data_IF_589492380156
#
_entry.id   IF_589492380156
#
_cell.length_a   1.000
_cell.length_b   1.000
_cell.length_c   1.000
_cell.angle_alpha   90.00
_cell.angle_beta   90.00
_cell.angle_gamma   90.00
#
_symmetry.space_group_name_H-M   'P 1'
#
loop_
_entity.id
_entity.type
_entity.pdbx_description
1 polymer ?
#
# COMPACT_ATOMS: atom_id res chain seq x y z
N UNK A 1 19.44 -38.10 29.22
CA UNK A 1 20.04 -37.46 27.83
C UNK A 1 20.53 -36.14 27.75
N UNK A 2 21.65 -35.62 27.13
CA UNK A 2 22.18 -34.25 27.07
C UNK A 2 21.92 -33.96 25.62
N UNK A 3 21.03 -32.93 25.89
CA UNK A 3 20.60 -32.07 24.54
C UNK A 3 22.11 -31.50 24.36
N UNK A 4 22.26 -31.72 22.68
CA UNK A 4 23.16 -31.07 22.36
C UNK A 4 22.79 -29.30 22.26
N UNK A 5 24.07 -28.23 22.53
CA UNK A 5 24.23 -27.23 22.58
C UNK A 5 22.96 -26.91 21.43
N UNK A 6 23.81 -27.35 20.20
CA UNK A 6 22.90 -27.14 18.64
C UNK A 6 21.73 -26.89 19.01
N UNK A 7 21.27 -28.24 19.16
CA UNK A 7 19.89 -28.28 19.46
C UNK A 7 18.77 -26.98 20.32
N UNK A 8 19.55 -26.95 21.66
CA UNK A 8 18.72 -26.02 22.07
C UNK A 8 19.14 -24.77 21.50
N UNK A 9 19.98 -24.01 21.11
CA UNK A 9 20.22 -23.35 20.37
C UNK A 9 19.29 -23.02 19.65
N UNK A 10 19.11 -23.72 18.12
CA UNK A 10 17.85 -23.72 17.13
C UNK A 10 16.30 -23.54 17.51
N UNK A 11 16.12 -24.79 18.68
CA UNK A 11 15.13 -24.80 18.87
C UNK A 11 14.69 -23.33 19.78
N UNK A 12 15.46 -22.41 21.25
CA UNK A 12 15.45 -21.11 20.99
C UNK A 12 15.26 -19.75 20.07
N UNK A 13 16.22 -20.32 18.57
CA UNK A 13 15.91 -19.29 17.84
C UNK A 13 14.13 -19.63 16.99
N UNK A 14 14.26 -21.14 16.70
CA UNK A 14 13.09 -21.33 16.23
C UNK A 14 12.24 -20.59 16.70
N UNK A 15 11.94 -20.87 18.52
CA UNK A 15 10.66 -20.43 18.95
C UNK A 15 10.26 -18.60 19.31
N UNK A 16 11.61 -18.23 19.55
CA UNK A 16 11.80 -16.90 19.82
C UNK A 16 11.20 -16.28 17.86
N UNK A 17 11.91 -16.40 16.59
CA UNK A 17 11.43 -16.30 15.20
C UNK A 17 9.90 -16.50 15.35
N UNK A 18 9.47 -17.60 15.67
CA UNK A 18 7.74 -18.02 15.03
C UNK A 18 6.95 -16.86 15.38
N UNK A 19 7.05 -16.27 16.69
CA UNK A 19 6.23 -15.61 16.54
C UNK A 19 6.10 -13.99 15.33
N UNK A 20 7.16 -13.78 15.32
CA UNK A 20 7.23 -12.94 14.23
C UNK A 20 6.88 -13.09 12.91
N UNK A 21 7.01 -14.96 12.44
CA UNK A 21 6.61 -15.42 11.47
C UNK A 21 5.01 -15.16 11.08
N UNK A 22 4.27 -15.96 12.14
CA UNK A 22 2.97 -15.96 12.48
C UNK A 22 2.42 -14.19 12.38
N UNK A 23 2.78 -13.46 12.60
CA UNK A 23 2.81 -11.85 12.38
C UNK A 23 2.98 -11.57 10.70
N UNK A 24 3.90 -11.92 10.83
CA UNK A 24 4.25 -11.71 9.10
C UNK A 24 3.18 -12.30 8.26
N UNK A 25 2.83 -13.47 8.39
CA UNK A 25 1.92 -14.49 7.59
C UNK A 25 0.98 -14.02 7.63
N UNK A 26 -0.16 -13.68 8.70
CA UNK A 26 -1.33 -12.92 8.91
C UNK A 26 -1.66 -11.67 8.38
N UNK A 27 -0.36 -10.68 8.03
CA UNK A 27 -0.64 -9.28 7.58
C UNK A 27 -0.08 -9.32 6.20
N UNK A 28 0.53 -10.54 6.16
CA UNK A 28 1.01 -10.65 4.85
C UNK A 28 -0.36 -11.01 4.08
N UNK A 29 -1.24 -12.07 4.41
CA UNK A 29 -2.36 -12.21 3.57
C UNK A 29 -3.45 -10.96 3.41
N UNK A 30 -3.55 -10.23 5.16
CA UNK A 30 -4.17 -9.24 4.85
C UNK A 30 -4.20 -7.99 3.80
N UNK A 31 -2.94 -8.29 3.79
CA UNK A 31 -1.98 -7.01 2.50
C UNK A 31 -2.32 -7.44 1.19
N UNK A 32 -2.73 -8.77 0.94
CA UNK A 32 -2.54 -9.55 -0.53
C UNK A 32 -4.19 -9.31 -0.95
N UNK A 33 -4.75 -8.79 -0.15
CA UNK A 33 -6.58 -7.85 -0.19
C UNK A 33 -6.85 -6.62 -0.55
N UNK A 34 -5.46 -5.93 0.09
CA UNK A 34 -5.37 -4.55 -0.60
C UNK A 34 -5.90 -4.32 -2.52
N UNK A 35 -4.94 -4.87 -3.09
CA UNK A 35 -5.27 -5.16 -4.47
C UNK A 35 -6.71 -5.20 -5.16
N UNK A 36 -7.30 -5.89 -4.44
CA UNK A 36 -8.12 -6.52 -4.66
C UNK A 36 -9.58 -5.34 -4.44
N UNK A 37 -9.55 -5.04 -2.94
CA UNK A 37 -10.25 -4.47 -2.71
C UNK A 37 -9.91 -3.26 -3.48
N UNK A 38 -9.04 -2.30 -3.36
CA UNK A 38 -9.14 -0.63 -4.30
C UNK A 38 -9.25 -1.14 -5.94
N UNK A 39 -9.40 -2.28 -6.49
CA UNK A 39 -10.08 -2.30 -7.99
C UNK A 39 -11.85 -2.77 -7.73
N UNK A 40 -11.87 -2.63 -6.71
CA UNK A 40 -14.24 -2.74 -6.67
C UNK A 40 -14.39 -1.61 -6.24
N UNK A 41 -13.29 -0.47 -5.68
CA UNK A 41 -13.67 1.05 -5.86
C UNK A 41 -14.26 1.45 -7.12
N UNK A 42 -15.51 2.40 -7.17
CA UNK A 42 -16.15 3.20 -8.35
C UNK A 42 -15.04 3.84 -9.04
N UNK A 43 -13.64 3.95 -9.28
CA UNK A 43 -13.33 5.27 -9.54
C UNK A 43 -12.21 4.61 -10.68
N UNK A 44 -12.67 3.21 -11.01
CA UNK A 44 -11.71 2.68 -11.61
C UNK A 44 -12.75 3.62 -13.06
N UNK A 45 -11.78 3.46 -13.84
CA UNK A 45 -12.34 4.05 -15.28
C UNK A 45 -12.10 3.27 -16.38
N UNK A 46 -12.57 2.26 -17.39
CA UNK A 46 -12.79 1.53 -18.30
C UNK A 46 -11.83 2.21 -19.76
N UNK A 47 -10.49 1.72 -19.87
CA UNK A 47 -9.74 1.70 -21.17
C UNK A 47 -8.87 3.39 -20.72
N UNK A 48 -8.22 3.59 -19.32
CA UNK A 48 -7.43 4.60 -19.31
C UNK A 48 -6.32 4.81 -19.66
N UNK A 49 -5.93 4.03 -20.24
CA UNK A 49 -4.69 3.88 -21.38
C UNK A 49 -5.10 4.73 -22.81
N UNK A 50 -6.38 4.58 -22.92
CA UNK A 50 -6.73 5.08 -24.52
C UNK A 50 -6.85 6.62 -24.26
N UNK A 51 -6.95 7.30 -23.00
CA UNK A 51 -7.18 8.61 -22.51
C UNK A 51 -5.42 9.20 -22.58
N UNK A 52 -5.48 10.50 -23.18
CA UNK A 52 -4.52 11.29 -23.60
C UNK A 52 -4.76 12.44 -22.06
N UNK A 53 -3.52 13.14 -21.37
CA UNK A 53 -3.65 14.03 -20.66
C UNK A 53 -3.85 15.06 -21.02
N UNK A 54 -3.59 15.40 -22.53
CA UNK A 54 -4.26 16.47 -23.13
C UNK A 54 -6.19 16.30 -23.23
N UNK A 55 -6.48 15.61 -23.57
CA UNK A 55 -7.87 15.42 -23.96
C UNK A 55 -8.44 15.44 -22.14
N UNK A 56 -7.85 15.03 -21.50
CA UNK A 56 -8.69 15.15 -19.48
C UNK A 56 -7.79 16.69 -19.12
N UNK A 57 -7.11 17.57 -20.09
CA UNK A 57 -6.95 19.32 -19.38
C UNK A 57 -8.14 19.58 -20.06
N UNK A 58 -7.96 18.89 -21.30
CA UNK A 58 -9.09 20.40 -21.98
C UNK A 58 -10.28 19.67 -21.87
N UNK A 59 -10.86 18.74 -20.97
CA UNK A 59 -12.28 18.27 -19.92
C UNK A 59 -12.38 19.47 -18.76
N UNK A 60 -11.55 19.48 -18.24
CA UNK A 60 -11.17 20.27 -16.87
C UNK A 60 -11.06 22.00 -17.03
N UNK A 61 -10.47 21.85 -17.82
CA UNK A 61 -10.53 23.58 -18.15
C UNK A 61 -11.70 23.94 -18.35
N UNK A 62 -12.65 23.58 -19.13
CA UNK A 62 -14.65 24.07 -19.02
C UNK A 62 -14.97 23.86 -18.06
N UNK A 63 -14.63 23.53 -16.99
CA UNK A 63 -15.25 22.77 -15.84
C UNK A 63 -14.65 23.89 -14.34
N UNK A 64 -12.86 23.64 -14.47
CA UNK A 64 -12.61 24.32 -13.49
C UNK A 64 -11.35 25.75 -13.56
N UNK A 65 -11.48 26.59 -12.62
CA UNK A 65 -10.77 27.87 -12.83
C UNK A 65 -9.05 27.65 -13.00
N UNK A 66 -8.75 26.78 -12.32
CA UNK A 66 -7.11 26.40 -12.82
C UNK A 66 -6.80 25.01 -11.85
N UNK A 67 -6.45 24.59 -12.43
CA UNK A 67 -5.68 22.87 -12.72
C UNK A 67 -4.27 22.79 -11.75
N UNK A 68 -4.17 22.62 -10.49
CA UNK A 68 -3.09 22.40 -10.14
C UNK A 68 -1.87 21.17 -10.23
N UNK A 69 -2.51 19.86 -10.33
CA UNK A 69 -2.48 18.82 -10.16
C UNK A 69 -2.81 17.98 -11.23
N UNK A 70 -2.68 17.07 -11.49
CA UNK A 70 -2.99 15.83 -12.03
C UNK A 70 -2.14 14.30 -11.65
N UNK A 71 -3.00 13.81 -11.20
CA UNK A 71 -2.40 12.43 -10.63
C UNK A 71 -2.95 11.27 -11.43
N UNK A 72 -1.73 10.32 -11.66
CA UNK A 72 -2.50 8.81 -11.88
C UNK A 72 -1.64 8.18 -10.37
N UNK A 73 -2.15 7.15 -9.65
CA UNK A 73 -2.27 6.52 -8.83
C UNK A 73 -1.54 5.49 -8.93
N UNK A 74 -1.27 4.27 -8.32
CA UNK A 74 -0.93 2.58 -8.88
C UNK A 74 -1.70 1.59 -9.20
N UNK A 75 -3.33 2.43 -8.84
CA UNK A 75 -4.62 1.82 -9.08
C UNK A 75 -5.28 2.40 -10.65
N UNK A 76 -4.39 3.14 -11.43
CA UNK A 76 -4.93 3.72 -11.99
C UNK A 76 -5.78 4.34 -12.00
N UNK A 77 -6.09 5.22 -11.29
CA UNK A 77 -7.37 6.40 -10.68
C UNK A 77 -6.93 7.50 -10.93
N UNK A 78 -7.25 8.21 -11.83
CA UNK A 78 -6.74 10.05 -11.84
C UNK A 78 -7.63 10.52 -10.33
N UNK A 79 -6.70 11.62 -9.97
CA UNK A 79 -7.04 12.36 -9.06
C UNK A 79 -6.26 13.90 -9.88
N UNK A 80 -7.19 14.97 -9.23
CA UNK A 80 -6.95 15.98 -9.65
C UNK A 80 -7.23 16.91 -8.72
N UNK A 81 -5.81 17.91 -8.26
CA UNK A 81 -6.15 19.60 -7.25
C UNK A 81 -6.52 20.66 -8.21
N UNK A 82 -7.68 21.06 -8.07
CA UNK A 82 -8.14 22.40 -8.98
C UNK A 82 -8.97 23.08 -7.68
N UNK A 83 -8.46 24.45 -8.55
CA UNK A 83 -9.38 25.62 -7.75
C UNK A 83 -10.89 25.52 -8.48
N UNK A 84 -11.64 25.89 -7.93
CA UNK A 84 -12.97 25.87 -8.29
C UNK A 84 -13.33 27.22 -8.71
N UNK A 85 -14.67 27.82 -9.81
CA UNK A 85 -14.83 28.83 -10.11
C UNK A 85 -15.27 29.69 -8.66
N UNK A 86 -15.52 28.84 -7.87
CA UNK A 86 -15.87 29.99 -6.12
C UNK A 86 -14.24 30.17 -5.20
N UNK A 87 -13.33 29.94 -6.43
CA UNK A 87 -11.85 30.33 -5.57
C UNK A 87 -11.39 29.23 -4.60
N UNK A 88 -12.27 27.70 -4.47
CA UNK A 88 -12.00 26.75 -3.35
C UNK A 88 -10.74 26.29 -3.88
N UNK A 89 -10.21 25.57 -3.34
CA UNK A 89 -8.92 24.34 -3.93
C UNK A 89 -9.84 23.19 -3.31
N UNK A 90 -10.31 21.77 -4.50
CA UNK A 90 -10.78 20.80 -4.02
C UNK A 90 -9.41 19.89 -4.95
N UNK A 91 -9.81 18.46 -4.14
CA UNK A 91 -9.02 17.42 -4.22
C UNK A 91 -9.66 16.23 -4.31
N UNK A 92 -10.02 15.15 -5.52
CA UNK A 92 -10.89 14.32 -5.47
C UNK A 92 -10.35 13.55 -6.38
N UNK A 93 -10.91 12.60 -7.18
CA UNK A 93 -11.01 10.98 -8.38
C UNK A 93 -11.93 12.23 -9.41
N UNK A 94 -11.39 11.58 -11.00
CA UNK A 94 -12.23 12.23 -11.94
C UNK A 94 -12.43 10.99 -13.02
N UNK A 95 -12.97 11.41 -13.82
CA UNK A 95 -13.18 10.53 -14.75
C UNK A 95 -12.45 11.20 -15.98
N UNK A 96 -11.58 10.75 -16.29
CA UNK A 96 -10.40 11.12 -16.95
C UNK A 96 -10.88 12.13 -18.79
N UNK A 97 -11.73 11.07 -19.09
CA UNK A 97 -12.83 11.60 -20.29
C UNK A 97 -13.64 12.98 -20.31
N UNK A 98 -14.37 13.01 -19.50
CA UNK A 98 -15.15 13.92 -18.78
C UNK A 98 -14.74 15.17 -17.64
N UNK A 99 -13.96 15.27 -17.30
CA UNK A 99 -13.34 15.90 -16.46
C UNK A 99 -14.59 15.69 -15.17
N UNK A 100 -15.46 14.71 -15.18
CA UNK A 100 -16.43 14.97 -14.05
C UNK A 100 -15.79 13.99 -12.46
N UNK A 101 -15.93 14.52 -11.65
CA UNK A 101 -15.74 14.17 -10.09
C UNK A 101 -16.35 12.82 -10.20
N UNK A 102 -15.80 12.04 -9.92
CA UNK A 102 -16.17 10.47 -9.38
C UNK A 102 -16.61 10.00 -7.86
N UNK A 103 -16.00 11.09 -7.24
CA UNK A 103 -15.51 10.72 -5.64
C UNK A 103 -14.27 11.14 -4.90
N UNK A 104 -14.52 11.36 -3.97
CA UNK A 104 -13.46 12.33 -3.20
C UNK A 104 -12.36 11.06 -2.79
N UNK A 105 -10.83 11.63 -2.69
CA UNK A 105 -9.96 11.22 -2.79
C UNK A 105 -10.10 10.37 -1.30
N UNK A 106 -9.41 8.83 -1.62
CA UNK A 106 -9.49 7.52 -0.85
C UNK A 106 -8.84 7.48 0.17
N UNK A 107 -8.80 7.89 1.50
CA UNK A 107 -7.82 7.97 2.64
C UNK A 107 -7.64 6.34 2.56
N UNK A 108 -6.39 6.16 2.86
CA UNK A 108 -6.06 4.38 2.76
C UNK A 108 -6.88 4.18 3.99
N UNK A 109 -7.23 2.59 3.45
CA UNK A 109 -8.39 2.17 4.50
C UNK A 109 -7.63 2.17 5.73
N UNK A 110 -8.09 2.07 7.30
CA UNK A 110 -7.43 2.40 8.24
C UNK A 110 -7.13 1.05 8.60
N UNK A 111 -7.83 -0.09 8.37
CA UNK A 111 -7.36 -1.64 8.34
C UNK A 111 -5.71 -1.96 7.87
N UNK A 112 -5.75 -1.81 6.72
CA UNK A 112 -4.68 -1.66 5.69
C UNK A 112 -3.38 -0.84 5.96
N UNK A 113 -3.49 0.58 6.50
CA UNK A 113 -2.58 1.48 6.88
C UNK A 113 -2.40 0.50 8.15
N UNK A 114 -2.85 0.65 9.26
CA UNK A 114 -2.48 -0.46 10.35
C UNK A 114 -1.40 -1.83 10.28
N UNK A 115 -1.93 -2.15 8.89
CA UNK A 115 -1.48 -3.87 8.58
C UNK A 115 -0.10 -3.58 7.84
N UNK A 116 0.06 -2.29 7.07
CA UNK A 116 1.27 -2.14 6.68
C UNK A 116 2.56 -2.05 7.45
N UNK A 117 2.35 -0.56 8.53
CA UNK A 117 2.92 -0.49 9.62
C UNK A 117 3.19 -1.60 10.57
N UNK A 118 2.40 -2.29 10.77
CA UNK A 118 2.75 -3.63 11.58
C UNK A 118 3.20 -4.85 10.62
N UNK A 119 3.29 -5.20 9.18
CA UNK A 119 4.11 -5.89 8.76
C UNK A 119 5.63 -5.53 8.65
N UNK A 120 5.93 -4.13 8.00
CA UNK A 120 6.90 -3.60 7.58
C UNK A 120 7.55 -3.11 8.65
N UNK A 121 6.91 -2.48 9.91
CA UNK A 121 7.87 -2.08 10.74
C UNK A 121 7.61 -2.46 12.09
N UNK A 122 6.70 -3.37 12.58
CA UNK A 122 6.20 -3.35 13.43
C UNK A 122 6.00 -1.99 14.61
N UNK A 123 5.49 -0.99 13.77
CA UNK A 123 4.98 0.14 14.25
C UNK A 123 6.78 1.15 14.71
N UNK A 124 7.83 0.66 14.56
CA UNK A 124 8.90 0.98 15.04
C UNK A 124 9.99 1.65 14.21
N UNK A 125 8.92 1.83 12.97
CA UNK A 125 9.79 2.77 11.87
C UNK A 125 11.03 1.64 11.32
N UNK A 126 12.06 3.04 11.51
CA UNK A 126 13.57 2.96 10.85
C UNK A 126 13.90 1.60 11.49
N UNK A 127 13.87 1.40 13.01
CA UNK A 127 14.07 0.37 13.77
C UNK A 127 13.48 -1.14 13.74
N UNK A 128 12.28 -1.17 13.21
CA UNK A 128 11.43 -1.93 13.14
C UNK A 128 11.63 -2.95 12.05
N UNK A 129 12.13 -1.93 10.78
CA UNK A 129 12.49 -2.12 9.52
C UNK A 129 14.04 -3.33 9.52
N UNK A 130 15.01 -2.94 10.89
CA UNK A 130 16.14 -3.36 11.21
C UNK A 130 15.63 -4.45 11.66
N UNK A 131 14.78 -4.62 13.08
CA UNK A 131 14.43 -5.96 13.30
C UNK A 131 14.39 -7.12 12.47
N UNK A 132 13.15 -6.89 11.61
CA UNK A 132 12.69 -7.70 10.77
C UNK A 132 13.85 -7.97 9.64
N UNK A 133 14.90 -7.39 9.38
CA UNK A 133 15.44 -7.82 8.26
C UNK A 133 16.53 -9.02 9.35
N UNK A 134 16.97 -8.91 10.66
CA UNK A 134 17.74 -9.29 11.00
C UNK A 134 16.93 -10.50 11.56
N UNK A 135 15.45 -10.61 11.80
CA UNK A 135 14.36 -12.28 11.72
C UNK A 135 14.69 -12.75 10.50
N UNK A 136 14.37 -12.48 9.40
CA UNK A 136 14.61 -12.98 8.46
C UNK A 136 16.15 -13.32 7.99
N UNK A 137 16.98 -13.03 8.29
CA UNK A 137 18.51 -13.48 8.23
C UNK A 137 18.54 -14.75 9.50
N UNK A 138 17.83 -14.60 10.44
CA UNK A 138 18.03 -15.55 11.65
C UNK A 138 17.19 -16.50 11.09
N UNK A 139 16.05 -16.36 10.42
CA UNK A 139 15.20 -17.71 9.38
C UNK A 139 16.05 -18.61 8.65
N UNK A 140 16.70 -17.64 7.45
CA UNK A 140 17.49 -18.07 6.99
C UNK A 140 18.79 -18.94 7.27
N UNK A 141 19.25 -18.86 8.41
CA UNK A 141 20.29 -19.64 9.01
C UNK A 141 19.59 -20.94 9.70
N UNK A 142 18.29 -20.40 10.58
CA UNK A 142 18.00 -21.80 10.78
C UNK A 142 17.51 -22.82 9.77
N UNK A 143 17.02 -22.38 8.80
CA UNK A 143 16.41 -23.00 7.60
C UNK A 143 17.80 -24.11 6.72
N UNK A 144 19.43 -23.24 6.88
CA UNK A 144 20.39 -23.64 6.55
C UNK A 144 20.81 -25.35 7.51
N UNK A 145 20.83 -25.09 8.90
CA UNK A 145 21.04 -25.05 9.91
C UNK A 145 20.04 -26.71 10.53
N UNK A 146 18.66 -26.45 9.91
CA UNK A 146 18.08 -27.29 9.90
C UNK A 146 17.62 -28.79 9.21
N UNK A 147 18.19 -28.52 8.02
CA UNK A 147 18.56 -29.53 7.03
C UNK A 147 19.70 -30.49 7.56
#
# INVERSE_FOLDING_TARGET
MKISIWRLSHLTLAISSAIFILIASITGIILAFEPISNKINPYNVVDINSVSIAETITALENEYEEIITINVDENDFVSVDVITREGKSESFYINPKTGEKVGDLIQKSPIFEFTTNLHRSLFLKSTGRFIIGLISLLLFLIAITGT
#
